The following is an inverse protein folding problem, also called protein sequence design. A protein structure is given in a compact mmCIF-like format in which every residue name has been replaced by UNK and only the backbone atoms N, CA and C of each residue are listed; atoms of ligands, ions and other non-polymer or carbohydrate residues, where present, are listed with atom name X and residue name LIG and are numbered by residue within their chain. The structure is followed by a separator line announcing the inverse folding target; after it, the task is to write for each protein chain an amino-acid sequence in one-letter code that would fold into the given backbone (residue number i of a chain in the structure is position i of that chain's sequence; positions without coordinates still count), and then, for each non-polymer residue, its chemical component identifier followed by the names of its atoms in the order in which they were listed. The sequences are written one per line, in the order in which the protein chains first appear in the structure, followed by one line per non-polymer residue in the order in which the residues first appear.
data_IF_732073636657
#
_entry.id   IF_732073636657
#
_cell.length_a   1.000
_cell.length_b   1.000
_cell.length_c   1.000
_cell.angle_alpha   90.00
_cell.angle_beta   90.00
_cell.angle_gamma   90.00
#
_symmetry.space_group_name_H-M   'P 1'
#
loop_
_entity.id
_entity.type
_entity.pdbx_description
1 polymer ?
#
# COMPACT_ATOMS: atom_id res chain seq x y z
N UNK A 1 79.20 4.83 25.08
CA UNK A 1 78.70 3.79 25.58
C UNK A 1 76.89 3.93 25.61
N UNK A 2 76.30 3.39 25.30
CA UNK A 2 74.80 2.71 25.70
C UNK A 2 74.15 4.27 26.19
N UNK A 3 73.34 4.36 25.61
CA UNK A 3 72.08 5.01 26.33
C UNK A 3 70.85 4.46 25.06
N UNK A 4 69.93 3.40 26.08
CA UNK A 4 69.17 2.61 25.16
C UNK A 4 67.37 2.96 25.48
N UNK A 5 67.03 2.70 24.43
CA UNK A 5 65.37 3.05 24.41
C UNK A 5 64.49 4.24 24.62
N UNK A 6 63.31 4.62 23.54
CA UNK A 6 62.44 3.79 23.35
C UNK A 6 61.30 4.03 22.47
N UNK A 7 60.65 3.35 21.42
CA UNK A 7 60.19 3.45 20.00
C UNK A 7 58.73 3.43 20.70
N UNK A 8 57.75 3.75 20.86
CA UNK A 8 56.18 3.75 20.97
C UNK A 8 55.24 3.29 19.60
N UNK A 9 55.07 2.08 19.43
CA UNK A 9 54.19 2.24 18.40
C UNK A 9 52.94 1.83 18.37
N UNK A 10 52.04 2.85 18.16
CA UNK A 10 50.98 3.09 18.32
C UNK A 10 50.19 2.26 17.07
N UNK A 11 49.43 0.94 17.62
CA UNK A 11 48.58 0.43 16.77
C UNK A 11 46.80 1.34 16.98
N UNK A 12 46.91 2.00 16.19
CA UNK A 12 45.87 2.46 15.97
C UNK A 12 44.99 1.75 14.68
N UNK A 13 44.43 0.43 15.20
CA UNK A 13 43.63 -0.22 14.20
C UNK A 13 42.39 -0.36 14.78
N UNK A 14 40.71 0.18 14.83
CA UNK A 14 39.86 -0.12 14.93
C UNK A 14 38.62 0.55 15.30
N UNK A 15 38.52 1.29 14.16
CA UNK A 15 36.90 2.30 13.93
C UNK A 15 36.07 2.38 12.45
N UNK A 16 36.80 1.44 11.37
CA UNK A 16 36.50 1.94 10.25
C UNK A 16 35.38 0.97 9.72
N UNK A 17 35.39 -0.34 10.90
CA UNK A 17 34.25 -1.37 9.94
C UNK A 17 32.76 -1.42 9.95
N UNK A 18 32.73 -0.57 11.18
CA UNK A 18 30.87 -0.43 11.55
C UNK A 18 30.14 1.03 10.69
N UNK A 19 30.90 2.05 10.47
CA UNK A 19 30.72 2.19 9.17
C UNK A 19 30.31 2.15 7.50
N UNK A 20 31.03 1.61 7.42
CA UNK A 20 30.95 0.53 5.78
C UNK A 20 29.63 0.09 5.76
N UNK A 21 29.40 -0.75 6.43
CA UNK A 21 28.57 -1.92 7.12
C UNK A 21 27.04 -1.41 6.61
N UNK A 22 26.80 -0.07 7.69
CA UNK A 22 26.14 0.66 7.57
C UNK A 22 25.11 1.53 6.61
N UNK A 23 26.19 2.06 5.68
CA UNK A 23 26.28 3.05 4.72
C UNK A 23 25.86 2.21 3.55
N UNK A 24 26.55 0.81 3.47
CA UNK A 24 26.20 -0.53 2.31
C UNK A 24 24.40 -0.91 2.74
N UNK A 25 24.21 -1.12 3.94
CA UNK A 25 22.68 -1.91 4.35
C UNK A 25 21.56 -0.85 3.77
N UNK A 26 22.09 1.06 4.12
CA UNK A 26 21.12 2.34 3.52
C UNK A 26 21.38 1.84 2.51
N UNK A 27 22.26 1.89 1.48
CA UNK A 27 22.24 1.64 -0.13
C UNK A 27 21.24 0.57 -0.82
N UNK A 28 21.15 -0.77 -0.09
CA UNK A 28 20.58 -1.60 -0.73
C UNK A 28 18.70 -1.29 -0.30
N UNK A 29 18.55 -0.93 1.43
CA UNK A 29 17.77 -0.65 1.31
C UNK A 29 16.50 0.76 0.48
N UNK A 30 17.15 1.49 -0.10
CA UNK A 30 16.75 2.73 -0.35
C UNK A 30 16.53 1.71 -2.31
N UNK A 31 17.84 1.04 -2.88
CA UNK A 31 17.44 0.51 -3.91
C UNK A 31 16.05 -0.60 -4.39
N UNK A 32 15.75 -1.14 -2.95
CA UNK A 32 14.68 -1.85 -2.98
C UNK A 32 13.78 -0.87 -2.79
N UNK A 33 13.56 0.32 -1.96
CA UNK A 33 12.21 0.83 -2.12
C UNK A 33 12.25 1.63 -3.46
N UNK A 34 13.27 2.07 -4.15
CA UNK A 34 12.60 2.56 -5.60
C UNK A 34 12.23 1.19 -6.74
N UNK A 35 12.21 0.21 -6.11
CA UNK A 35 12.23 -0.70 -7.04
C UNK A 35 10.25 -1.31 -6.97
N UNK A 36 10.39 -1.38 -4.96
CA UNK A 36 8.69 -1.58 -4.82
C UNK A 36 7.73 -0.18 -5.54
N UNK A 37 7.98 0.72 -5.21
CA UNK A 37 7.65 2.12 -5.66
C UNK A 37 7.04 1.58 -7.13
N UNK A 38 8.53 1.80 -8.24
CA UNK A 38 7.99 1.23 -9.39
C UNK A 38 7.03 0.33 -9.92
N UNK A 39 7.36 -1.03 -9.02
CA UNK A 39 6.24 -2.13 -9.53
C UNK A 39 4.91 -1.30 -8.90
N UNK A 40 4.39 -0.69 -7.88
CA UNK A 40 3.19 -0.47 -7.33
C UNK A 40 2.90 0.16 -8.61
N UNK A 41 3.74 1.38 -8.96
CA UNK A 41 2.86 2.58 -9.96
C UNK A 41 3.30 1.97 -11.54
N UNK A 42 3.49 0.64 -11.76
CA UNK A 42 3.51 0.22 -13.10
C UNK A 42 1.90 -0.75 -13.04
N UNK A 43 1.44 -1.57 -11.95
CA UNK A 43 0.57 -2.11 -11.61
C UNK A 43 -1.17 -1.17 -11.27
N UNK A 44 -0.72 0.15 -11.19
CA UNK A 44 -1.92 1.48 -11.05
C UNK A 44 -1.65 1.74 -12.23
N UNK A 45 -0.72 2.20 -13.32
CA UNK A 45 -0.90 2.06 -14.61
C UNK A 45 -1.58 1.05 -15.16
N UNK A 46 -1.31 0.04 -15.51
CA UNK A 46 -1.86 -1.09 -15.89
C UNK A 46 -3.39 -1.42 -15.62
N UNK A 47 -3.99 -0.72 -14.26
CA UNK A 47 -5.53 -0.98 -13.88
C UNK A 47 -5.69 -0.11 -14.64
N UNK A 48 -5.59 1.37 -14.86
CA UNK A 48 -5.93 3.00 -15.22
C UNK A 48 -5.70 2.30 -17.12
N UNK A 49 -5.06 1.55 -17.24
CA UNK A 49 -5.77 1.24 -19.39
C UNK A 49 -6.10 0.22 -19.48
N UNK A 50 -6.14 -0.84 -18.15
CA UNK A 50 -6.77 -2.12 -18.61
C UNK A 50 -8.10 -2.35 -17.55
N UNK A 51 -9.32 -1.52 -17.07
CA UNK A 51 -9.78 -1.42 -16.12
C UNK A 51 -10.89 -3.12 -16.33
N UNK A 52 -11.03 -3.31 -17.37
CA UNK A 52 -12.15 -4.34 -17.96
C UNK A 52 -11.50 -5.91 -17.57
N UNK A 53 -9.87 -5.80 -17.01
CA UNK A 53 -8.85 -6.68 -16.82
C UNK A 53 -9.14 -7.58 -15.88
N UNK A 54 -9.83 -6.64 -14.81
CA UNK A 54 -10.35 -6.50 -13.05
C UNK A 54 -10.91 -7.82 -12.93
N UNK A 55 -10.98 -8.63 -12.13
CA UNK A 55 -12.13 -9.46 -11.47
C UNK A 55 -12.65 -8.99 -10.45
N UNK A 56 -14.21 -8.51 -10.98
CA UNK A 56 -15.14 -7.96 -9.79
C UNK A 56 -15.80 -9.12 -9.19
N UNK A 57 -16.02 -8.37 -7.47
CA UNK A 57 -16.74 -9.35 -6.80
C UNK A 57 -17.62 -8.25 -6.16
N UNK A 58 -18.80 -8.55 -5.56
CA UNK A 58 -19.45 -7.90 -4.88
C UNK A 58 -19.85 -8.93 -3.72
N UNK A 59 -19.80 -7.84 -2.31
CA UNK A 59 -20.32 -8.39 -1.13
C UNK A 59 -21.98 -8.23 -1.07
N UNK A 60 -22.93 -9.05 -0.86
CA UNK A 60 -23.86 -8.61 -0.52
C UNK A 60 -24.33 -8.79 0.98
N UNK A 61 -25.25 -7.84 1.43
CA UNK A 61 -25.36 -7.63 3.21
C UNK A 61 -25.88 -8.79 3.19
N UNK A 62 -25.26 -9.79 4.56
CA UNK A 62 -25.74 -10.94 5.06
C UNK A 62 -25.67 -11.76 4.63
N UNK A 63 -25.13 -11.94 2.95
CA UNK A 63 -24.42 -13.25 2.28
C UNK A 63 -23.17 -12.93 2.63
N UNK A 64 -22.27 -14.70 3.25
CA UNK A 64 -20.98 -14.95 3.52
C UNK A 64 -20.37 -14.72 2.02
N UNK A 65 -20.39 -15.07 1.41
CA UNK A 65 -20.09 -15.62 -0.02
C UNK A 65 -19.97 -14.06 -1.08
N UNK A 66 -19.31 -13.77 -1.31
CA UNK A 66 -19.27 -12.45 -2.52
C UNK A 66 -18.99 -12.98 -3.70
N UNK A 67 -20.35 -12.48 -4.79
CA UNK A 67 -21.15 -12.60 -6.26
C UNK A 67 -20.06 -11.95 -6.66
N UNK A 68 -19.42 -13.04 -7.93
CA UNK A 68 -18.56 -12.82 -9.04
C UNK A 68 -19.70 -11.63 -10.16
N UNK A 69 -19.23 -10.22 -10.01
CA UNK A 69 -19.97 -9.53 -11.26
C UNK A 69 -19.39 -9.60 -12.66
N UNK A 70 -20.27 -10.03 -13.68
CA UNK A 70 -19.90 -9.94 -14.52
C UNK A 70 -20.41 -9.51 -15.31
N UNK A 71 -19.88 -8.77 -16.40
CA UNK A 71 -20.84 -8.26 -17.98
C UNK A 71 -21.11 -6.71 -16.98
N UNK A 72 -20.54 -6.41 -15.87
CA UNK A 72 -21.11 -4.86 -15.28
C UNK A 72 -22.30 -5.55 -14.47
N UNK A 73 -23.13 -5.99 -14.63
CA UNK A 73 -24.33 -6.49 -13.57
C UNK A 73 -24.20 -6.88 -12.07
N UNK A 74 -24.15 -5.51 -11.72
CA UNK A 74 -23.99 -5.45 -10.44
C UNK A 74 -25.27 -6.14 -9.44
N UNK A 75 -25.22 -6.69 -8.44
CA UNK A 75 -26.37 -7.31 -7.33
C UNK A 75 -27.14 -5.00 -7.26
N UNK A 76 -28.57 -5.82 -6.71
CA UNK A 76 -29.39 -4.24 -6.17
C UNK A 76 -28.50 -3.82 -4.70
N UNK A 77 -27.78 -4.43 -3.71
CA UNK A 77 -27.58 -3.96 -2.89
C UNK A 77 -25.79 -4.86 -2.63
N UNK A 78 -24.80 -3.48 -2.34
CA UNK A 78 -23.52 -3.89 -2.09
C UNK A 78 -23.16 -3.42 -0.83
N UNK A 79 -22.34 -4.11 -0.21
CA UNK A 79 -21.32 -4.16 1.32
C UNK A 79 -20.72 -3.25 0.70
N UNK A 80 -19.81 -4.53 0.29
CA UNK A 80 -18.28 -4.09 -0.60
C UNK A 80 -18.47 -4.53 -1.79
N UNK A 81 -16.89 -3.82 -2.82
CA UNK A 81 -16.49 -4.41 -3.53
C UNK A 81 -15.42 -4.79 -3.72
N UNK A 82 -14.97 -6.15 -3.94
CA UNK A 82 -13.54 -6.06 -4.18
C UNK A 82 -12.96 -6.44 -5.65
N UNK A 83 -12.11 -5.96 -6.08
CA UNK A 83 -11.25 -6.17 -7.53
C UNK A 83 -10.22 -6.44 -7.42
N UNK A 84 -9.66 -7.64 -8.37
CA UNK A 84 -8.58 -8.19 -8.26
C UNK A 84 -7.95 -8.06 -9.18
N UNK A 85 -6.91 -8.18 -9.68
CA UNK A 85 -5.94 -8.41 -10.80
C UNK A 85 -4.76 -9.46 -10.73
N UNK A 86 -4.66 -10.20 -11.88
CA UNK A 86 -3.72 -11.41 -12.05
C UNK A 86 -2.88 -10.82 -12.90
N UNK A 87 -1.93 -11.48 -12.92
CA UNK A 87 -0.84 -11.56 -14.00
C UNK A 87 -1.15 -12.34 -14.93
N UNK A 88 0.12 -12.41 -15.77
CA UNK A 88 -0.32 -13.64 -17.19
C UNK A 88 -0.14 -15.30 -16.43
N UNK A 89 0.23 -14.96 -15.57
CA UNK A 89 0.93 -16.71 -15.02
C UNK A 89 -0.30 -16.59 -13.98
N UNK A 90 -1.44 -16.12 -13.89
CA UNK A 90 -2.74 -16.71 -13.54
C UNK A 90 -2.22 -15.58 -11.42
N UNK A 91 -1.40 -15.26 -11.16
CA UNK A 91 -1.00 -15.02 -9.73
C UNK A 91 -1.57 -13.81 -9.36
N UNK A 92 -2.03 -13.40 -8.41
CA UNK A 92 -2.79 -12.49 -7.79
C UNK A 92 -1.74 -11.21 -7.78
N UNK A 93 -1.83 -10.34 -8.37
CA UNK A 93 -0.86 -9.23 -8.10
C UNK A 93 -1.15 -7.82 -7.23
N UNK A 94 -3.01 -7.62 -7.40
CA UNK A 94 -3.45 -6.54 -6.50
C UNK A 94 -4.68 -7.06 -6.30
N UNK A 95 -4.99 -6.70 -4.93
CA UNK A 95 -6.54 -6.56 -4.09
C UNK A 95 -7.30 -5.32 -4.16
N UNK A 96 -8.33 -4.65 -4.47
CA UNK A 96 -8.68 -3.88 -3.81
C UNK A 96 -9.92 -4.08 -2.82
N UNK A 97 -10.04 -3.26 -2.10
CA UNK A 97 -11.52 -3.87 -1.26
C UNK A 97 -12.09 -2.37 -0.63
N UNK A 98 -13.58 -2.26 -1.26
CA UNK A 98 -14.04 -0.85 -1.38
C UNK A 98 -15.50 -0.86 -0.94
N UNK A 99 -15.75 -0.20 0.46
CA UNK A 99 -16.95 -0.28 0.86
C UNK A 99 -17.83 0.68 -0.12
N UNK A 100 -18.64 0.51 0.30
CA UNK A 100 -20.35 0.99 -0.60
C UNK A 100 -20.46 1.97 0.38
N UNK A 101 -19.99 3.15 -0.39
CA UNK A 101 -21.36 4.67 -0.19
C UNK A 101 -22.63 4.92 -0.72
N UNK A 102 -23.51 4.37 0.52
CA UNK A 102 -25.30 4.66 0.20
C UNK A 102 -25.49 6.11 -0.39
N UNK A 103 -24.99 7.12 -0.17
CA UNK A 103 -25.28 8.31 -0.03
C UNK A 103 -24.03 9.09 -1.35
N UNK A 104 -23.28 8.47 -1.71
CA UNK A 104 -21.98 8.84 -2.78
C UNK A 104 -21.22 9.77 -2.28
N UNK A 105 -20.91 10.65 -1.22
CA UNK A 105 -20.38 11.43 -0.48
C UNK A 105 -18.83 11.34 -0.32
N UNK A 106 -18.66 9.84 -0.14
CA UNK A 106 -17.50 9.23 0.13
C UNK A 106 -16.56 8.36 -0.22
N UNK A 107 -15.72 8.29 -1.10
CA UNK A 107 -15.21 6.85 -1.89
C UNK A 107 -13.84 6.43 -0.59
N UNK A 108 -13.64 5.62 -0.66
CA UNK A 108 -12.93 4.78 0.53
C UNK A 108 -12.20 3.33 -0.61
N UNK A 109 -10.55 2.94 -0.70
CA UNK A 109 -10.33 2.10 -1.22
C UNK A 109 -9.09 1.88 -0.72
N UNK A 110 -9.20 0.49 -0.48
CA UNK A 110 -7.94 -0.57 0.57
C UNK A 110 -7.40 -1.23 -0.72
N UNK A 111 -5.87 -1.00 -0.87
CA UNK A 111 -5.25 -2.20 -1.86
C UNK A 111 -4.51 -2.21 -1.82
N UNK A 112 -4.01 -3.72 -1.62
CA UNK A 112 -2.93 -4.35 -1.26
C UNK A 112 -2.18 -4.86 -2.69
N UNK A 113 -0.85 -4.95 -3.14
CA UNK A 113 0.08 -4.99 -3.85
C UNK A 113 0.88 -6.28 -3.61
N UNK A 114 0.79 -7.31 -4.20
CA UNK A 114 1.78 -8.44 -4.38
C UNK A 114 2.85 -8.75 -4.68
N UNK A 115 3.79 -9.43 -4.39
CA UNK A 115 4.95 -9.83 -4.92
C UNK A 115 4.89 -11.08 -5.46
N UNK A 116 5.29 -11.96 -6.42
CA UNK A 116 5.64 -12.90 -7.37
C UNK A 116 5.61 -14.13 -6.69
N UNK A 117 5.72 -14.01 -5.05
CA UNK A 117 5.36 -15.27 -3.95
C UNK A 117 4.17 -15.04 -3.35
N UNK A 118 3.36 -13.42 -3.48
CA UNK A 118 1.95 -13.37 -3.06
C UNK A 118 1.95 -12.55 -1.82
N UNK A 119 3.27 -12.10 -1.16
CA UNK A 119 3.35 -11.51 0.13
C UNK A 119 3.50 -10.08 -0.66
N UNK A 120 2.50 -9.56 0.59
CA UNK A 120 2.15 -7.80 0.52
C UNK A 120 3.23 -7.24 0.57
N UNK A 121 4.08 -6.02 -0.81
CA UNK A 121 5.25 -5.33 -0.46
C UNK A 121 4.21 -3.92 -0.44
N UNK A 122 3.03 -3.43 -0.87
CA UNK A 122 2.67 -2.53 -1.14
C UNK A 122 1.16 -2.29 -0.30
N UNK A 123 1.02 -1.22 0.44
CA UNK A 123 -0.29 -1.07 0.70
C UNK A 123 -1.13 -0.04 0.52
N UNK A 124 -2.10 0.96 0.16
CA UNK A 124 -2.89 1.73 -0.04
C UNK A 124 -4.06 2.64 0.33
N UNK A 125 -4.39 2.94 1.00
CA UNK A 125 -5.50 3.92 1.27
C UNK A 125 -5.53 5.24 0.56
N UNK A 126 -6.98 4.80 -0.10
CA UNK A 126 -7.13 6.07 -0.54
C UNK A 126 -8.98 6.54 -0.35
N UNK A 127 -8.70 7.71 -0.23
CA UNK A 127 -10.55 8.97 0.66
C UNK A 127 -10.48 9.76 -0.25
N UNK A 128 -12.08 10.09 -0.24
CA UNK A 128 -12.26 11.65 -0.67
C UNK A 128 -13.48 11.35 0.33
N UNK A 129 -13.64 12.64 0.50
CA UNK A 129 -14.73 13.01 1.38
C UNK A 129 -15.50 14.54 0.92
N UNK A 130 -16.59 14.85 1.23
CA UNK A 130 -17.33 16.02 1.30
C UNK A 130 -16.72 16.73 2.81
N UNK A 131 -16.16 18.32 2.94
CA UNK A 131 -15.54 18.81 4.09
C UNK A 131 -15.73 20.10 3.67
N UNK A 132 -17.25 20.93 3.98
CA UNK A 132 -17.40 22.46 4.46
C UNK A 132 -16.32 23.20 4.93
N UNK A 133 -15.16 22.82 5.48
CA UNK A 133 -13.95 23.87 5.99
C UNK A 133 -13.17 23.79 5.30
N UNK A 134 -12.86 23.16 3.87
CA UNK A 134 -11.86 23.08 2.57
C UNK A 134 -12.61 23.82 1.77
N UNK A 135 -11.94 24.52 0.84
CA UNK A 135 -11.90 25.11 -0.27
C UNK A 135 -12.65 24.26 -1.42
N UNK A 136 -13.37 24.64 -1.88
CA UNK A 136 -14.42 23.66 -2.82
C UNK A 136 -14.81 22.36 -2.49
N UNK A 137 -14.60 22.19 -0.51
CA UNK A 137 -15.61 21.35 -0.32
C UNK A 137 -15.65 19.74 -0.54
N UNK A 138 -14.06 19.09 -1.27
CA UNK A 138 -13.49 17.99 -0.91
C UNK A 138 -12.18 17.64 -0.84
N UNK A 139 -11.65 16.66 -0.14
CA UNK A 139 -10.86 16.43 0.45
C UNK A 139 -10.32 14.96 0.01
N UNK A 140 -9.00 14.72 -0.33
CA UNK A 140 -8.55 13.39 -1.36
C UNK A 140 -7.33 13.35 -0.33
N UNK A 141 -7.48 11.91 0.86
CA UNK A 141 -6.46 11.72 1.24
C UNK A 141 -5.51 10.45 0.66
N UNK A 142 -4.43 10.02 0.90
CA UNK A 142 -3.78 9.41 0.68
C UNK A 142 -2.70 8.59 1.48
N UNK A 143 -2.52 7.44 1.67
CA UNK A 143 -1.49 6.54 2.37
C UNK A 143 -1.10 5.73 1.94
N UNK A 144 0.43 5.62 2.06
CA UNK A 144 0.65 3.63 1.20
C UNK A 144 1.46 3.78 2.56
N UNK A 145 2.38 2.22 2.09
CA UNK A 145 3.04 1.81 2.95
C UNK A 145 4.21 1.06 2.24
N UNK A 146 5.38 0.86 2.20
CA UNK A 146 6.03 -0.64 1.67
C UNK A 146 6.58 -0.89 2.59
N UNK A 147 6.64 -2.47 2.42
CA UNK A 147 7.05 -3.16 3.07
C UNK A 147 8.26 -4.28 2.59
N UNK A 148 9.20 -4.58 3.38
CA UNK A 148 9.98 -5.99 3.28
C UNK A 148 9.68 -6.81 3.55
N UNK A 149 10.36 -7.94 3.56
CA UNK A 149 10.19 -9.46 4.02
C UNK A 149 9.21 -9.22 5.42
N UNK A 150 8.57 -10.38 5.99
CA UNK A 150 7.70 -10.44 7.16
C UNK A 150 6.89 -9.20 7.50
N UNK A 151 6.42 -8.24 6.72
CA UNK A 151 5.58 -6.95 6.74
C UNK A 151 6.49 -5.77 7.29
N UNK A 152 7.76 -5.84 7.21
CA UNK A 152 8.73 -4.90 7.82
C UNK A 152 8.51 -3.29 7.21
N UNK A 153 8.18 -2.53 7.87
CA UNK A 153 7.66 -1.28 7.19
C UNK A 153 9.45 -0.23 6.88
N UNK A 154 9.11 -0.42 5.22
CA UNK A 154 10.28 0.25 4.99
C UNK A 154 9.96 1.93 4.64
N UNK A 155 9.10 2.47 4.25
CA UNK A 155 8.41 3.42 3.75
C UNK A 155 7.06 3.92 4.14
N UNK A 156 6.76 4.96 4.47
CA UNK A 156 5.14 5.33 4.65
C UNK A 156 5.10 6.79 4.01
N UNK A 157 3.69 6.80 3.03
CA UNK A 157 3.90 8.47 2.78
C UNK A 157 2.51 8.51 3.14
N UNK A 158 2.46 10.06 3.41
CA UNK A 158 0.79 10.44 3.73
C UNK A 158 0.72 12.00 2.60
N UNK A 159 -0.60 11.81 2.09
CA UNK A 159 -0.64 13.26 1.31
C UNK A 159 -2.11 13.54 1.72
N UNK A 160 -2.68 14.88 1.98
CA UNK A 160 -3.71 15.63 2.24
C UNK A 160 -4.12 16.46 0.71
N UNK A 161 -5.14 16.93 0.38
CA UNK A 161 -5.05 17.62 -0.62
C UNK A 161 -6.21 17.68 -0.95
N UNK A 162 -7.01 19.34 -1.32
CA UNK A 162 -8.53 19.93 -1.82
C UNK A 162 -8.39 19.15 -3.44
N UNK A 163 -9.40 19.57 -4.03
CA UNK A 163 -10.00 18.95 -5.40
C UNK A 163 -8.37 19.52 -6.43
N UNK A 164 -8.23 20.70 -6.12
CA UNK A 164 -7.42 21.30 -7.10
C UNK A 164 -5.88 20.75 -6.81
N UNK A 165 -5.77 19.90 -6.16
CA UNK A 165 -4.25 19.10 -5.60
C UNK A 165 -3.27 19.84 -4.87
N UNK A 166 -3.86 20.40 -4.19
CA UNK A 166 -3.19 21.42 -3.43
C UNK A 166 -3.11 21.06 -1.67
N UNK A 167 -2.04 20.66 -1.27
CA UNK A 167 -2.11 20.39 -0.49
C UNK A 167 -2.45 20.59 1.01
N UNK A 168 -3.45 20.33 1.75
CA UNK A 168 -3.99 21.32 3.31
C UNK A 168 -3.37 20.81 4.12
N UNK A 169 -3.18 21.35 5.21
CA UNK A 169 -2.72 21.37 6.44
C UNK A 169 -3.68 20.23 7.33
N UNK A 170 -3.42 19.44 7.60
CA UNK A 170 -4.38 18.60 8.72
C UNK A 170 -3.90 19.50 10.11
N UNK A 171 -4.76 20.15 10.89
CA UNK A 171 -4.96 20.96 12.50
C UNK A 171 -5.94 20.56 12.77
N UNK A 172 -6.42 18.60 12.86
CA UNK A 172 -6.85 18.13 14.03
C UNK A 172 -8.49 18.47 13.26
N UNK A 173 -8.89 18.76 12.07
CA UNK A 173 -10.57 19.34 12.63
C UNK A 173 -10.89 18.37 10.65
N UNK A 174 -10.06 17.96 10.25
CA UNK A 174 -10.13 16.73 9.09
C UNK A 174 -10.54 15.32 9.70
N UNK A 175 -11.72 14.91 9.68
CA UNK A 175 -12.07 13.75 9.92
C UNK A 175 -12.88 12.90 8.54
N UNK A 176 -10.78 12.49 7.97
CA UNK A 176 -11.45 11.52 6.68
C UNK A 176 -11.91 10.08 7.60
N UNK A 177 -13.38 9.96 6.51
CA UNK A 177 -14.16 9.16 7.41
C UNK A 177 -13.31 7.71 7.43
N UNK A 178 -13.12 7.00 8.68
CA UNK A 178 -12.26 6.17 8.77
C UNK A 178 -13.07 4.52 8.92
N UNK A 179 -13.24 4.28 8.02
CA UNK A 179 -13.76 2.58 8.05
C UNK A 179 -12.37 1.72 8.32
N UNK A 180 -12.94 0.86 9.20
CA UNK A 180 -11.88 -0.40 9.34
C UNK A 180 -11.19 -0.66 7.97
N UNK A 181 -10.27 -1.22 8.09
CA UNK A 181 -9.33 -1.98 7.33
C UNK A 181 -8.65 -2.83 8.12
N UNK A 182 -8.00 -3.69 7.64
CA UNK A 182 -7.00 -4.54 7.71
C UNK A 182 -5.56 -4.80 6.67
N UNK A 183 -4.17 -4.99 7.32
CA UNK A 183 -3.65 -4.91 6.44
C UNK A 183 -2.64 -6.75 6.32
N UNK A 184 -3.44 -7.40 5.25
CA UNK A 184 -2.71 -8.86 5.46
C UNK A 184 -1.06 -8.96 4.46
N UNK A 185 -0.74 -9.93 5.33
CA UNK A 185 0.48 -10.55 4.55
C UNK A 185 0.96 -10.62 3.63
N UNK A 186 -0.46 -11.58 3.01
CA UNK A 186 -0.26 -12.15 1.45
C UNK A 186 -1.78 -12.10 0.75
N UNK A 187 -1.69 -12.66 -0.26
CA UNK A 187 -3.05 -12.60 -1.04
C UNK A 187 -4.19 -13.58 -0.19
N UNK A 188 -3.14 -14.51 -0.24
CA UNK A 188 -4.09 -15.67 0.46
C UNK A 188 -4.82 -15.97 1.68
N UNK A 189 -3.98 -14.91 2.75
CA UNK A 189 -4.48 -14.43 3.75
C UNK A 189 -6.14 -13.42 3.40
N UNK A 190 -5.75 -12.50 2.19
CA UNK A 190 -6.60 -11.60 2.23
C UNK A 190 -8.00 -12.21 1.44
N UNK A 191 -7.92 -13.24 0.34
CA UNK A 191 -9.10 -13.70 -0.07
C UNK A 191 -9.95 -14.59 1.15
N UNK A 192 -9.65 -15.57 1.80
CA UNK A 192 -9.84 -15.97 2.97
C UNK A 192 -10.23 -14.78 3.83
N UNK A 193 -9.82 -13.89 4.39
CA UNK A 193 -10.67 -12.80 4.85
C UNK A 193 -12.24 -12.15 4.12
N UNK A 194 -11.86 -12.43 3.09
CA UNK A 194 -12.77 -11.74 2.04
C UNK A 194 -13.83 -13.28 1.71
N UNK A 195 -13.42 -13.88 2.45
CA UNK A 195 -14.29 -15.32 1.64
C UNK A 195 -14.53 -15.62 -0.13
N UNK A 196 -12.97 -15.20 -0.62
CA UNK A 196 -13.05 -14.91 -2.30
C UNK A 196 -12.63 -16.60 -2.44
N UNK A 197 -13.29 -17.30 -2.97
CA UNK A 197 -12.69 -18.63 -3.67
C UNK A 197 -12.51 -18.58 -5.10
N UNK A 198 -10.75 -18.95 -5.42
CA UNK A 198 -10.38 -18.94 -6.90
C UNK A 198 -10.94 -19.86 -7.55
N UNK A 199 -11.88 -19.72 -8.20
CA UNK A 199 -11.82 -20.81 -9.40
C UNK A 199 -10.88 -21.10 -10.33
#
# INVERSE_FOLDING_TARGET
MKTFCLFIVFFAAGISGFAQTKAIDRSKANSLLVLLKSKRAAVDAYVKKHDKKLLLYSKIPGEKIPVRVKNGKWPDEVEYSYNLLKDSLGKIVMIAEIPFSQSGDWYITYTHYFDEDGNTYAFKKETNTFDSEVKDGVIYETLIRYYGASLKLLNKTYSLKDKGGKPIKNNGHIDVYQYKYNIYKNAAECLKAYNIKML
#
